data_IF_841275369532
#
_entry.id   IF_841275369532
#
_cell.length_a   1.000
_cell.length_b   1.000
_cell.length_c   1.000
_cell.angle_alpha   90.00
_cell.angle_beta   90.00
_cell.angle_gamma   90.00
#
_symmetry.space_group_name_H-M   'P 1'
#
loop_
_entity.id
_entity.type
_entity.pdbx_description
1 polymer ?
#
# COMPACT_ATOMS: atom_id res chain seq x y z
N UNK A 1 -13.18 3.19 17.51
CA UNK A 1 -13.46 4.67 17.22
C UNK A 1 -12.47 5.90 17.98
N UNK A 2 -11.68 5.96 17.33
CA UNK A 2 -10.71 7.35 18.25
C UNK A 2 -12.02 8.29 17.79
N UNK A 3 -12.03 8.97 19.25
CA UNK A 3 -13.15 10.09 18.75
C UNK A 3 -12.51 11.26 18.25
N UNK A 4 -12.13 11.80 17.24
CA UNK A 4 -11.73 13.02 16.70
C UNK A 4 -11.65 14.12 17.39
N UNK A 5 -11.01 15.47 17.25
CA UNK A 5 -11.51 16.30 18.33
C UNK A 5 -12.14 17.14 17.41
N UNK A 6 -13.16 17.35 18.39
CA UNK A 6 -14.44 18.09 17.17
C UNK A 6 -14.30 19.26 16.35
N UNK A 7 -13.02 20.15 16.40
CA UNK A 7 -13.05 20.45 14.98
C UNK A 7 -12.24 20.04 14.44
N UNK A 8 -11.38 18.95 14.01
CA UNK A 8 -10.88 18.34 12.53
C UNK A 8 -12.25 17.74 11.89
N UNK A 9 -13.01 17.19 12.32
CA UNK A 9 -14.53 16.65 11.36
C UNK A 9 -15.58 17.73 11.27
N UNK A 10 -15.26 18.71 11.82
CA UNK A 10 -16.19 19.94 11.42
C UNK A 10 -15.55 20.79 10.53
N UNK A 11 -14.46 20.82 10.01
CA UNK A 11 -13.13 21.29 9.33
C UNK A 11 -13.66 20.24 7.63
N UNK A 12 -13.45 18.39 8.07
CA UNK A 12 -13.71 17.93 6.99
C UNK A 12 -14.99 18.34 6.54
N UNK A 13 -16.19 17.96 7.28
CA UNK A 13 -17.50 18.44 6.60
C UNK A 13 -17.54 20.02 6.00
N UNK A 14 -17.25 21.12 6.16
CA UNK A 14 -17.11 22.26 6.02
C UNK A 14 -16.20 21.70 4.29
N UNK A 15 -15.40 21.13 4.21
CA UNK A 15 -14.55 21.13 2.99
C UNK A 15 -15.26 20.10 1.84
N UNK A 16 -15.78 19.38 2.51
CA UNK A 16 -16.80 18.10 1.47
C UNK A 16 -17.91 19.13 1.06
N UNK A 17 -18.82 19.57 1.54
CA UNK A 17 -19.63 20.64 1.78
C UNK A 17 -19.34 21.42 0.09
N UNK A 18 -18.68 22.59 0.45
CA UNK A 18 -17.90 23.32 -0.60
C UNK A 18 -17.50 22.88 -1.74
N UNK A 19 -16.72 21.02 -1.69
CA UNK A 19 -16.39 20.45 -2.83
C UNK A 19 -17.75 20.14 -3.89
N UNK A 20 -18.78 19.75 -2.49
CA UNK A 20 -20.09 19.17 -3.47
C UNK A 20 -21.01 20.31 -3.98
N UNK A 21 -20.28 21.87 -3.77
CA UNK A 21 -21.12 22.97 -4.14
C UNK A 21 -20.45 23.46 -5.43
N UNK A 22 -18.98 22.76 -5.81
CA UNK A 22 -18.75 23.25 -6.93
C UNK A 22 -17.12 23.89 -6.49
N UNK A 23 -16.74 23.93 -5.72
CA UNK A 23 -15.55 24.65 -5.10
C UNK A 23 -14.24 23.49 -6.06
N UNK A 24 -13.87 24.54 -6.89
CA UNK A 24 -12.92 23.84 -7.41
C UNK A 24 -11.56 23.87 -6.90
N UNK A 25 -11.40 24.83 -5.39
CA UNK A 25 -10.36 24.95 -4.29
C UNK A 25 -10.66 23.96 -3.12
N UNK A 26 -11.90 23.58 -2.68
CA UNK A 26 -12.10 22.57 -2.24
C UNK A 26 -11.70 20.77 -2.85
N UNK A 27 -12.29 20.85 -4.23
CA UNK A 27 -11.83 19.71 -4.99
C UNK A 27 -10.26 19.41 -4.58
N UNK A 28 -9.56 20.30 -5.25
CA UNK A 28 -8.15 19.77 -5.22
C UNK A 28 -7.82 19.73 -3.95
N UNK A 29 -8.47 20.26 -2.59
CA UNK A 29 -7.95 19.93 -1.23
C UNK A 29 -8.17 18.84 -0.77
N UNK A 30 -9.30 17.79 -1.11
CA UNK A 30 -9.83 16.50 -0.83
C UNK A 30 -9.24 15.85 -1.70
N UNK A 31 -8.58 15.59 -2.94
CA UNK A 31 -7.46 15.37 -3.68
C UNK A 31 -6.37 14.97 -2.97
N UNK A 32 -6.14 16.01 -2.53
CA UNK A 32 -4.64 16.40 -2.26
C UNK A 32 -4.47 15.54 -0.67
N UNK A 33 -5.76 15.57 0.16
CA UNK A 33 -5.55 14.80 1.36
C UNK A 33 -5.50 13.23 0.90
N UNK A 34 -6.56 13.18 0.07
CA UNK A 34 -6.92 11.20 -0.32
C UNK A 34 -5.38 10.88 -0.90
N UNK A 35 -4.86 11.73 -1.95
CA UNK A 35 -4.06 11.17 -2.63
C UNK A 35 -2.99 10.35 -2.51
N UNK A 36 -2.34 10.15 -1.28
CA UNK A 36 -0.79 9.57 -0.69
C UNK A 36 -1.50 8.81 0.05
N UNK A 37 -2.69 8.42 0.94
CA UNK A 37 -3.42 7.72 1.51
C UNK A 37 -3.81 6.52 0.50
N UNK A 38 -4.58 7.00 -0.44
CA UNK A 38 -5.01 5.93 -1.67
C UNK A 38 -3.99 5.41 -2.06
N UNK A 39 -3.00 6.05 -2.72
CA UNK A 39 -1.41 5.54 -3.16
C UNK A 39 -1.10 4.84 -2.42
N UNK A 40 -0.63 4.97 -1.23
CA UNK A 40 -0.41 3.51 -0.15
C UNK A 40 -1.36 2.01 -0.05
N UNK A 41 -2.32 2.75 0.27
CA UNK A 41 -3.17 1.52 0.06
C UNK A 41 -3.41 0.67 -1.47
N UNK A 42 -3.36 1.20 -2.32
CA UNK A 42 -3.47 1.07 -3.97
C UNK A 42 -2.11 -0.38 -4.08
N UNK A 43 -0.74 0.22 -3.75
CA UNK A 43 0.76 0.23 -3.82
C UNK A 43 0.67 -1.48 -3.10
N UNK A 44 -0.03 -1.55 -2.13
CA UNK A 44 -0.17 -2.84 -1.04
C UNK A 44 -0.89 -3.50 -1.81
N UNK A 45 -1.81 -3.16 -2.23
CA UNK A 45 -3.34 -4.44 -3.12
C UNK A 45 -2.27 -4.98 -4.16
N UNK A 46 -1.54 -3.90 -5.14
CA UNK A 46 -1.37 -4.55 -6.51
C UNK A 46 0.27 -4.51 -6.59
N UNK A 47 0.89 -4.49 -5.87
CA UNK A 47 2.50 -4.52 -5.49
C UNK A 47 3.35 -3.83 -6.55
N UNK A 48 3.04 -3.09 -7.34
CA UNK A 48 3.63 -2.46 -8.59
C UNK A 48 3.43 -1.07 -8.74
N UNK A 49 4.41 -0.02 -8.65
CA UNK A 49 4.31 1.56 -8.29
C UNK A 49 3.39 2.04 -9.55
N UNK A 50 3.53 1.30 -10.86
CA UNK A 50 2.83 2.08 -11.80
C UNK A 50 1.06 1.67 -11.93
N UNK A 51 0.99 0.27 -11.49
CA UNK A 51 -0.53 -0.36 -11.42
C UNK A 51 -0.97 0.80 -10.59
N UNK A 52 -0.44 0.68 -8.99
CA UNK A 52 -0.92 1.14 -8.25
C UNK A 52 -1.05 3.17 -8.63
N UNK A 53 -0.61 3.95 -9.68
CA UNK A 53 -0.20 5.18 -9.73
C UNK A 53 -2.20 5.26 -10.65
N UNK A 54 -2.21 4.54 -11.65
CA UNK A 54 -3.37 3.72 -12.11
C UNK A 54 -4.84 3.61 -11.30
N UNK A 55 -4.72 2.94 -10.33
CA UNK A 55 -5.28 2.55 -9.46
C UNK A 55 -6.11 3.75 -9.00
N UNK A 56 -5.15 4.35 -8.35
CA UNK A 56 -5.29 6.14 -7.60
C UNK A 56 -5.53 6.44 -8.57
N UNK A 57 -5.70 6.66 -9.67
CA UNK A 57 -6.52 7.68 -10.53
C UNK A 57 -7.75 7.57 -10.55
N UNK A 58 -8.08 6.19 -10.96
CA UNK A 58 -9.39 5.72 -10.98
C UNK A 58 -10.41 6.03 -9.76
N UNK A 59 -9.62 5.48 -8.36
CA UNK A 59 -10.15 5.76 -6.85
C UNK A 59 -10.66 7.04 -6.82
N UNK A 60 -9.59 8.00 -7.11
CA UNK A 60 -9.48 9.71 -6.55
C UNK A 60 -10.73 9.98 -7.67
N UNK A 61 -11.05 9.46 -8.96
CA UNK A 61 -12.33 10.05 -9.92
C UNK A 61 -13.22 9.47 -9.32
N UNK A 62 -13.42 8.11 -8.91
CA UNK A 62 -14.95 7.79 -7.91
C UNK A 62 -15.31 8.30 -6.52
N UNK A 63 -13.85 8.83 -5.70
CA UNK A 63 -14.01 9.68 -4.64
C UNK A 63 -14.69 10.47 -4.59
N UNK A 64 -14.12 11.52 -6.14
CA UNK A 64 -14.81 13.08 -6.65
C UNK A 64 -16.19 12.85 -6.92
N UNK A 65 -16.36 11.44 -7.44
CA UNK A 65 -17.82 11.43 -8.70
C UNK A 65 -18.93 11.34 -7.09
N UNK A 66 -18.89 10.55 -5.81
CA UNK A 66 -19.27 10.44 -5.44
C UNK A 66 -18.85 10.72 -3.42
N UNK A 67 -18.91 12.02 -3.98
CA UNK A 67 -18.01 12.76 -2.86
C UNK A 67 -19.32 13.34 -1.94
N UNK A 68 -20.80 13.56 -2.18
CA UNK A 68 -22.02 13.81 -2.06
C UNK A 68 -22.30 12.58 -1.02
N UNK A 69 -22.09 11.66 -1.18
CA UNK A 69 -22.37 10.44 -0.54
C UNK A 69 -21.82 9.90 1.09
N UNK A 70 -21.14 10.94 0.94
CA UNK A 70 -20.20 11.22 2.36
C UNK A 70 -21.19 11.76 3.40
N UNK A 71 -20.89 11.15 4.64
CA UNK A 71 -22.28 12.21 5.44
C UNK A 71 -21.38 12.24 6.39
N UNK A 72 -20.48 12.04 6.72
CA UNK A 72 -19.21 12.58 7.74
C UNK A 72 -19.62 11.75 9.46
N UNK A 73 -19.86 10.18 9.38
CA UNK A 73 -20.01 9.40 9.90
C UNK A 73 -18.69 8.51 10.52
N UNK A 74 -18.01 8.53 9.22
CA UNK A 74 -16.25 8.07 8.92
C UNK A 74 -15.77 9.31 9.16
N UNK A 75 -14.08 9.31 9.41
CA UNK A 75 -13.60 10.66 8.68
C UNK A 75 -13.23 10.54 7.30
N UNK A 76 -12.81 11.13 6.19
CA UNK A 76 -13.24 11.75 5.37
C UNK A 76 -12.02 10.14 4.45
N UNK A 77 -11.02 9.87 5.02
CA UNK A 77 -9.94 9.04 4.63
C UNK A 77 -10.49 7.68 4.59
N UNK A 78 -11.21 7.56 5.94
CA UNK A 78 -11.61 6.13 6.26
C UNK A 78 -12.83 5.86 5.02
N UNK A 79 -13.90 6.90 4.72
CA UNK A 79 -14.40 6.32 3.29
C UNK A 79 -14.01 6.44 2.34
N UNK A 80 -13.28 7.06 2.05
CA UNK A 80 -12.41 7.14 0.97
C UNK A 80 -11.53 5.66 0.75
N UNK A 81 -11.52 5.10 1.50
CA UNK A 81 -10.87 3.49 1.73
C UNK A 81 -11.67 2.86 1.40
N UNK A 82 -12.87 3.05 1.63
CA UNK A 82 -13.69 2.18 1.58
C UNK A 82 -14.18 2.20 -0.17
N UNK A 83 -14.01 3.28 -0.68
CA UNK A 83 -14.55 3.47 -2.26
C UNK A 83 -13.44 2.92 -2.88
N UNK A 84 -11.99 3.41 -2.06
CA UNK A 84 -10.60 2.46 -3.32
C UNK A 84 -10.83 0.71 -2.73
N UNK A 85 -11.16 0.49 -1.84
CA UNK A 85 -10.99 -1.37 -1.39
C UNK A 85 -11.77 -2.14 -2.32
N UNK A 86 -13.13 -1.09 -2.61
CA UNK A 86 -14.44 -2.01 -3.62
C UNK A 86 -13.52 -1.16 -5.32
N UNK A 87 -13.32 -0.58 -5.36
CA UNK A 87 -12.33 -0.83 -7.04
C UNK A 87 -11.01 -1.83 -6.95
N UNK A 88 -10.39 -1.34 -5.56
CA UNK A 88 -9.30 -2.82 -5.94
C UNK A 88 -9.45 -4.47 -5.58
N UNK A 89 -10.55 -4.51 -5.23
CA UNK A 89 -10.89 -5.58 -5.15
C UNK A 89 -11.84 -6.23 -6.25
N UNK A 90 -12.46 -5.56 -7.17
CA UNK A 90 -13.09 -5.90 -8.51
C UNK A 90 -11.91 -5.60 -9.56
N UNK A 91 -10.97 -4.90 -9.16
CA UNK A 91 -9.98 -5.04 -10.57
C UNK A 91 -9.92 -6.05 -11.34
N UNK A 92 -10.01 -6.41 -12.61
CA UNK A 92 -9.96 -7.08 -13.46
C UNK A 92 -8.80 -8.20 -13.62
N UNK A 93 -7.57 -6.61 -13.85
CA UNK A 93 -6.31 -7.25 -13.92
C UNK A 93 -5.66 -7.66 -13.12
N UNK A 94 -5.05 -8.66 -12.36
CA UNK A 94 -4.76 -9.61 -12.14
C UNK A 94 -2.85 -9.28 -11.87
N UNK A 95 -1.89 -8.97 -10.87
CA UNK A 95 -0.45 -8.95 -11.03
C UNK A 95 0.07 -10.29 -11.33
N UNK A 96 1.37 -10.06 -11.76
CA UNK A 96 2.08 -11.30 -12.56
C UNK A 96 2.00 -12.40 -11.25
N UNK A 97 2.20 -12.14 -10.17
CA UNK A 97 2.32 -12.70 -9.16
C UNK A 97 1.32 -14.07 -8.93
N UNK A 98 0.04 -13.00 -8.97
CA UNK A 98 -1.29 -13.63 -8.88
C UNK A 98 -1.46 -14.10 -10.73
N UNK A 99 -1.85 -14.15 -11.37
CA UNK A 99 -1.59 -15.05 -12.69
C UNK A 99 -0.66 -15.92 -12.49
N UNK A 100 0.62 -16.13 -11.93
CA UNK A 100 1.18 -17.00 -11.81
C UNK A 100 0.78 -18.00 -11.00
N UNK A 101 -0.31 -17.76 -10.18
CA UNK A 101 -0.89 -19.02 -8.61
C UNK A 101 0.12 -18.72 -7.89
N UNK A 102 1.46 -17.79 -8.08
CA UNK A 102 2.07 -18.17 -6.86
C UNK A 102 2.05 -17.49 -5.67
N UNK A 103 2.12 -19.30 -4.30
CA UNK A 103 1.85 -19.29 -3.73
C UNK A 103 2.92 -19.21 -2.51
N UNK A 104 2.80 -18.85 -1.23
CA UNK A 104 3.92 -18.49 -0.35
C UNK A 104 4.87 -20.09 -0.02
N UNK A 105 5.19 -21.01 -0.60
CA UNK A 105 5.75 -22.07 -0.77
C UNK A 105 6.71 -22.11 -1.48
N UNK A 106 5.53 -21.90 -3.48
CA UNK A 106 6.62 -21.54 -4.00
C UNK A 106 7.66 -20.36 -4.46
N UNK A 107 6.97 -19.46 -4.10
CA UNK A 107 7.62 -18.05 -3.22
C UNK A 107 8.93 -17.84 -2.01
N UNK A 108 8.54 -18.99 -1.39
CA UNK A 108 10.03 -19.32 -0.56
C UNK A 108 11.39 -20.29 -1.36
N UNK A 109 10.57 -21.28 -2.07
CA UNK A 109 11.68 -22.25 -2.96
C UNK A 109 12.40 -21.15 -3.67
N UNK A 110 11.35 -19.74 -4.50
CA UNK A 110 12.39 -19.08 -5.55
C UNK A 110 13.04 -18.04 -5.03
N UNK A 111 13.00 -18.04 -3.35
CA UNK A 111 13.92 -16.92 -2.75
C UNK A 111 15.35 -17.39 -1.99
N UNK A 112 14.94 -18.76 -2.01
CA UNK A 112 16.47 -19.78 -1.91
C UNK A 112 17.25 -20.13 -3.16
N UNK A 113 16.88 -20.29 -3.91
CA UNK A 113 17.26 -20.66 -5.25
C UNK A 113 17.85 -19.81 -5.40
N UNK A 114 19.26 -19.59 -6.51
CA UNK A 114 20.40 -18.79 -6.62
C UNK A 114 20.66 -17.05 -5.58
N UNK A 115 20.27 -17.76 -4.37
CA UNK A 115 21.13 -17.03 -3.16
C UNK A 115 22.51 -17.52 -3.06
N UNK A 116 23.08 -15.99 -3.57
CA UNK A 116 24.56 -16.03 -3.56
C UNK A 116 25.11 -16.81 -1.70
N UNK A 117 26.72 -16.91 -2.32
CA UNK A 117 27.26 -17.17 -1.04
C UNK A 117 27.53 -16.28 0.25
N UNK A 118 27.68 -15.15 -0.45
CA UNK A 118 28.57 -13.36 0.55
C UNK A 118 27.38 -12.75 -0.28
N UNK A 119 27.18 -11.53 0.76
CA UNK A 119 26.25 -10.67 1.02
C UNK A 119 27.02 -9.15 -0.46
N UNK A 120 26.21 -9.05 -1.18
CA UNK A 120 26.57 -7.91 -2.35
C UNK A 120 26.94 -6.74 -1.79
N UNK A 121 28.49 -6.77 -2.19
CA UNK A 121 29.39 -5.45 -1.87
C UNK A 121 29.47 -4.34 -3.06
N UNK A 122 28.62 -3.99 -3.95
CA UNK A 122 28.22 -2.91 -4.81
C UNK A 122 28.38 -1.84 -4.41
N UNK A 123 28.52 -0.80 -5.49
CA UNK A 123 28.33 0.90 -4.98
C UNK A 123 27.37 1.13 -4.35
N UNK A 124 25.78 0.26 -4.35
CA UNK A 124 24.56 0.63 -4.15
C UNK A 124 23.86 -0.18 -3.14
N UNK A 125 24.88 -1.03 -2.52
CA UNK A 125 24.27 -2.18 -1.61
C UNK A 125 23.60 -1.74 -1.07
N UNK A 126 23.73 -0.80 -0.02
CA UNK A 126 22.80 -0.54 0.87
C UNK A 126 21.19 -0.34 0.39
N UNK A 127 21.05 0.48 -0.95
CA UNK A 127 20.02 0.76 -1.63
C UNK A 127 19.27 -0.54 -2.44
N UNK A 128 20.39 -1.45 -2.89
CA UNK A 128 19.63 -2.76 -3.72
C UNK A 128 18.96 -3.66 -2.60
N UNK A 129 19.56 -3.80 -1.83
CA UNK A 129 19.52 -4.44 -0.59
C UNK A 129 18.09 -3.97 0.27
N UNK A 130 17.59 -2.66 0.74
CA UNK A 130 16.32 -2.25 0.76
C UNK A 130 15.42 -2.21 -0.65
N UNK A 131 15.70 -2.14 -1.74
CA UNK A 131 14.87 -2.22 -3.26
C UNK A 131 14.29 -4.31 -3.07
N UNK A 132 15.46 -4.58 -2.84
CA UNK A 132 14.90 -6.50 -2.69
C UNK A 132 14.36 -6.36 -1.65
N UNK A 133 14.32 -6.00 -0.25
CA UNK A 133 13.12 -6.23 0.74
C UNK A 133 11.99 -5.74 0.66
N UNK A 134 11.71 -4.34 0.08
CA UNK A 134 10.63 -3.57 -0.46
C UNK A 134 9.65 -4.49 -1.03
N UNK A 135 10.51 -4.83 -2.60
CA UNK A 135 9.91 -5.42 -3.27
C UNK A 135 9.09 -7.53 -2.97
N UNK A 136 10.04 -7.37 -2.07
CA UNK A 136 10.06 -9.03 -1.00
C UNK A 136 8.55 -9.37 -0.51
N UNK A 137 8.72 -8.18 0.15
CA UNK A 137 7.15 -8.14 1.58
C UNK A 137 6.43 -7.56 0.72
N UNK A 138 5.86 -6.87 -0.98
CA UNK A 138 5.26 -6.73 -1.45
C UNK A 138 5.04 -8.06 -2.58
N UNK A 139 5.83 -8.85 -3.02
CA UNK A 139 5.73 -9.87 -3.38
C UNK A 139 4.97 -11.22 -2.90
N UNK A 140 4.85 -10.99 -1.29
CA UNK A 140 4.54 -11.86 0.04
C UNK A 140 3.02 -11.36 0.14
N UNK A 141 2.74 -10.31 0.03
CA UNK A 141 1.37 -9.90 -0.04
C UNK A 141 0.37 -10.36 -1.38
N UNK A 142 1.25 -10.20 -2.60
CA UNK A 142 0.61 -10.82 -3.54
C UNK A 142 0.58 -12.36 -3.67
N UNK A 143 0.63 -13.10 -2.64
CA UNK A 143 0.55 -14.43 -2.64
C UNK A 143 -0.67 -15.19 -1.87
N UNK A 144 -1.10 -13.95 -0.96
CA UNK A 144 -2.52 -13.75 -0.35
C UNK A 144 -3.55 -13.41 -1.36
N UNK A 145 -4.44 -14.67 -0.99
CA UNK A 145 -5.75 -14.22 -1.64
C UNK A 145 -6.22 -12.72 -1.31
N UNK A 146 -6.98 -11.84 -2.41
CA UNK A 146 -7.03 -10.40 -2.18
C UNK A 146 -7.57 -10.33 -1.00
N UNK A 147 -8.29 -11.31 -0.68
CA UNK A 147 -9.45 -10.84 0.97
C UNK A 147 -8.93 -10.83 2.13
N UNK A 148 -7.68 -12.19 2.13
CA UNK A 148 -7.12 -11.94 3.47
C UNK A 148 -5.86 -10.59 3.22
N UNK A 149 -5.69 -10.47 1.91
CA UNK A 149 -4.13 -9.43 1.57
C UNK A 149 -5.04 -8.02 2.62
N UNK A 150 -6.04 -7.76 1.91
CA UNK A 150 -7.23 -6.61 2.35
C UNK A 150 -6.95 -7.02 3.47
N UNK A 151 -7.23 -6.92 4.40
CA UNK A 151 -7.75 -7.90 5.99
C UNK A 151 -6.26 -7.62 6.34
N UNK A 152 -4.93 -7.62 6.17
CA UNK A 152 -3.94 -7.90 6.33
C UNK A 152 -3.37 -6.30 6.47
N UNK A 153 -3.68 -5.69 5.21
CA UNK A 153 -3.29 -4.03 5.05
C UNK A 153 -3.73 -3.36 5.90
N UNK A 154 -5.17 -3.31 5.80
CA UNK A 154 -5.75 -2.36 6.62
C UNK A 154 -5.57 -2.90 8.10
N UNK A 155 -4.94 -4.12 9.08
CA UNK A 155 -5.05 -3.91 10.46
C UNK A 155 -3.33 -4.02 10.49
N UNK A 156 -2.62 -4.22 10.12
CA UNK A 156 -1.24 -4.47 10.23
C UNK A 156 -0.37 -3.20 9.82
N UNK A 157 -0.72 -2.72 8.09
CA UNK A 157 -0.01 -1.55 7.70
C UNK A 157 -0.28 -0.39 8.01
N UNK A 158 -2.11 -0.26 8.16
CA UNK A 158 -2.32 1.07 8.46
C UNK A 158 -2.77 0.91 9.67
N UNK A 159 -2.76 0.01 10.67
CA UNK A 159 -2.69 0.32 12.26
C UNK A 159 -4.60 0.46 12.26
N UNK A 160 -5.66 0.17 11.68
CA UNK A 160 -7.11 0.58 11.38
C UNK A 160 -7.84 -0.45 12.16
N UNK A 161 -8.49 -0.23 13.16
CA UNK A 161 -9.29 -1.27 14.32
C UNK A 161 -9.52 -2.09 13.39
N UNK A 162 -10.59 -3.44 14.23
CA UNK A 162 -11.43 -4.31 13.51
C UNK A 162 -12.57 -3.78 13.55
N UNK A 163 -13.34 -2.51 13.77
CA UNK A 163 -14.61 -2.45 14.03
C UNK A 163 -14.51 -1.15 12.53
N UNK A 164 -13.66 -0.28 12.11
CA UNK A 164 -13.14 0.58 11.15
C UNK A 164 -13.16 -0.63 9.82
N UNK A 165 -11.63 -1.25 9.73
CA UNK A 165 -11.98 -2.39 8.69
C UNK A 165 -12.91 -3.11 8.70
N UNK A 166 -13.90 -4.15 9.43
CA UNK A 166 -14.97 -4.44 8.66
C UNK A 166 -15.84 -3.67 8.54
N UNK A 167 -15.76 -1.94 8.63
CA UNK A 167 -16.77 -1.29 8.01
C UNK A 167 -16.75 -0.84 6.34
N UNK A 168 -15.11 -0.44 6.73
CA UNK A 168 -14.33 -0.57 4.70
C UNK A 168 -14.72 -1.55 3.99
N UNK A 169 -14.65 -2.85 4.59
CA UNK A 169 -15.16 -4.29 3.69
C UNK A 169 -16.30 -4.13 3.42
N UNK A 170 -17.68 -3.53 4.00
CA UNK A 170 -18.70 -3.61 4.01
C UNK A 170 -18.94 -5.58 4.59
N UNK A 171 -18.27 -6.06 5.79
CA UNK A 171 -18.64 -7.26 6.51
C UNK A 171 -18.93 -7.50 7.70
N UNK A 172 -19.04 -8.65 8.45
CA UNK A 172 -19.02 -8.87 9.55
C UNK A 172 -17.65 -8.66 10.66
N UNK A 173 -17.45 -8.58 11.58
CA UNK A 173 -16.42 -8.08 12.21
C UNK A 173 -16.14 -9.51 12.55
N UNK A 174 -17.01 -10.81 12.52
CA UNK A 174 -16.49 -11.99 12.95
C UNK A 174 -16.16 -12.34 11.67
N UNK A 175 -16.20 -12.20 10.71
CA UNK A 175 -15.63 -12.36 9.27
C UNK A 175 -14.56 -11.85 8.20
N UNK A 176 -14.38 -10.57 9.20
CA UNK A 176 -12.98 -9.97 9.36
C UNK A 176 -11.26 -10.47 10.15
N UNK A 177 -12.24 -10.68 11.24
CA UNK A 177 -11.14 -11.17 12.24
C UNK A 177 -10.76 -12.88 11.74
N UNK A 178 -11.40 -13.45 11.47
CA UNK A 178 -11.20 -14.85 10.80
C UNK A 178 -10.55 -14.64 9.37
N UNK A 179 -10.46 -13.55 8.22
CA UNK A 179 -9.55 -13.67 7.18
C UNK A 179 -8.30 -12.69 7.66
N UNK A 180 -8.21 -11.96 8.63
CA UNK A 180 -7.32 -11.54 9.47
C UNK A 180 -6.28 -12.21 10.25
N UNK A 181 -6.70 -13.39 10.74
CA UNK A 181 -6.29 -14.38 11.57
C UNK A 181 -5.34 -15.19 10.69
N UNK A 182 -6.49 -15.60 9.64
CA UNK A 182 -5.49 -17.05 8.54
C UNK A 182 -4.19 -15.93 7.80
N UNK A 183 -4.37 -14.66 7.20
CA UNK A 183 -3.37 -13.56 6.55
C UNK A 183 -2.27 -14.11 7.59
N UNK A 184 -2.32 -13.66 8.94
CA UNK A 184 -1.67 -13.42 9.91
C UNK A 184 -0.45 -15.06 10.14
N UNK A 185 -1.14 -16.07 10.25
CA UNK A 185 -0.72 -17.29 9.86
C UNK A 185 0.06 -17.43 8.93
N UNK A 186 -0.07 -17.09 7.94
CA UNK A 186 0.47 -17.65 6.66
C UNK A 186 1.37 -17.07 6.43
N UNK A 187 1.41 -15.47 6.54
CA UNK A 187 2.52 -15.01 6.49
C UNK A 187 3.39 -15.16 7.49
N UNK A 188 3.11 -14.95 8.87
CA UNK A 188 4.18 -15.37 10.11
C UNK A 188 5.05 -16.87 9.88
N UNK A 189 4.44 -17.97 9.70
CA UNK A 189 4.83 -19.11 9.60
C UNK A 189 6.15 -18.90 7.99
N UNK A 190 5.57 -18.34 7.13
CA UNK A 190 6.41 -18.22 5.81
C UNK A 190 7.42 -17.56 6.36
N UNK A 191 7.53 -16.39 6.79
CA UNK A 191 8.70 -15.44 7.70
C UNK A 191 10.12 -16.13 8.18
N UNK A 192 8.90 -17.16 9.49
CA UNK A 192 9.81 -17.38 10.67
C UNK A 192 10.56 -18.68 10.08
N UNK A 193 9.93 -19.11 8.91
CA UNK A 193 10.74 -20.65 8.27
C UNK A 193 11.67 -20.03 7.09
N UNK A 194 11.58 -18.78 6.27
CA UNK A 194 12.41 -18.26 5.26
C UNK A 194 13.04 -17.01 5.40
N UNK A 195 12.44 -16.02 6.53
CA UNK A 195 13.36 -14.89 6.12
C UNK A 195 13.87 -14.58 7.33
N UNK A 196 15.49 -14.26 7.28
CA UNK A 196 16.63 -14.34 7.92
C UNK A 196 15.99 -12.85 8.98
N UNK A 197 15.62 -11.90 8.34
CA UNK A 197 15.29 -10.68 8.86
C UNK A 197 14.13 -11.01 9.76
N UNK A 198 13.27 -11.50 10.44
CA UNK A 198 12.18 -12.27 11.13
C UNK A 198 13.11 -13.03 12.03
N UNK A 199 13.70 -14.25 11.45
CA UNK A 199 14.25 -15.56 11.80
C UNK A 199 15.74 -15.34 11.75
N UNK A 200 16.76 -14.94 12.39
CA UNK A 200 18.40 -15.10 12.17
C UNK A 200 18.45 -16.73 11.60
N UNK A 201 18.03 -17.86 11.77
CA UNK A 201 18.15 -19.06 11.76
C UNK A 201 17.69 -19.13 10.62
N UNK A 202 16.78 -18.78 9.90
CA UNK A 202 16.37 -19.07 8.59
C UNK A 202 17.07 -18.71 7.31
N UNK A 203 17.68 -19.10 6.47
CA UNK A 203 18.36 -18.80 5.12
C UNK A 203 18.57 -17.69 4.26
N UNK A 204 17.41 -17.32 4.26
CA UNK A 204 17.47 -15.94 3.36
C UNK A 204 17.99 -14.47 3.75
N UNK A 205 18.85 -14.10 2.94
CA UNK A 205 19.34 -12.77 3.89
C UNK A 205 19.01 -11.64 2.35
N UNK A 206 18.24 -10.38 2.41
CA UNK A 206 18.03 -9.90 1.65
C UNK A 206 19.61 -9.28 0.56
N UNK A 207 20.42 -8.92 1.38
CA UNK A 207 22.10 -8.71 0.77
C UNK A 207 21.95 -9.44 -0.39
N UNK A 208 22.23 -11.08 0.40
CA UNK A 208 22.80 -12.27 -0.90
C UNK A 208 21.69 -12.29 -1.89
N UNK A 209 20.30 -11.83 -1.76
CA UNK A 209 19.37 -11.68 -3.18
C UNK A 209 19.42 -10.80 -3.73
N UNK A 210 20.50 -9.75 -3.83
CA UNK A 210 20.84 -8.98 -4.71
C UNK A 210 21.11 -9.17 -5.95
N UNK A 211 22.25 -10.33 -6.30
CA UNK A 211 22.89 -10.87 -7.73
C UNK A 211 21.32 -11.21 -8.00
N UNK A 212 20.72 -12.62 -7.79
CA UNK A 212 20.02 -13.39 -8.40
C UNK A 212 18.33 -12.10 -8.89
N UNK A 213 18.06 -11.15 -8.01
CA UNK A 213 17.00 -10.12 -8.36
C UNK A 213 17.37 -9.28 -9.45
N UNK A 214 18.59 -8.88 -9.83
CA UNK A 214 19.49 -8.22 -11.21
C UNK A 214 19.15 -8.90 -12.12
N UNK A 215 19.97 -9.99 -12.03
CA UNK A 215 19.81 -11.07 -12.88
C UNK A 215 18.04 -11.60 -13.43
N UNK A 216 17.68 -11.59 -12.95
CA UNK A 216 16.50 -12.00 -13.16
C UNK A 216 15.17 -10.28 -13.84
N UNK A 217 15.62 -9.47 -13.70
CA UNK A 217 15.40 -8.43 -13.70
C UNK A 217 13.93 -7.76 -12.82
N UNK A 218 14.33 -8.21 -11.36
CA UNK A 218 13.16 -8.17 -10.86
C UNK A 218 13.77 -6.69 -9.68
N UNK A 219 14.94 -6.34 -10.37
CA UNK A 219 15.59 -4.68 -9.65
C UNK A 219 16.46 -4.52 -10.52
N UNK A 220 15.84 -2.85 -10.81
CA UNK A 220 16.50 -2.25 -11.72
C UNK A 220 17.51 -1.48 -10.44
N UNK A 221 18.95 -2.20 -11.09
CA UNK A 221 19.84 -0.93 -9.94
C UNK A 221 20.38 0.37 -10.61
N UNK A 222 19.44 0.81 -11.68
CA UNK A 222 19.74 2.15 -11.86
C UNK A 222 18.49 3.38 -11.44
N UNK A 223 17.20 2.17 -11.31
CA UNK A 223 15.75 2.94 -11.04
C UNK A 223 15.18 2.08 -10.34
N UNK A 224 15.67 1.83 -8.65
CA UNK A 224 14.99 1.59 -7.79
C UNK A 224 13.40 2.09 -7.73
N UNK A 225 12.58 0.81 -8.29
CA UNK A 225 11.09 0.96 -8.28
C UNK A 225 10.36 1.98 -6.76
N UNK A 226 11.02 1.38 -5.55
CA UNK A 226 10.06 1.28 -4.36
C UNK A 226 11.34 2.34 -3.39
N UNK A 227 12.61 1.77 -3.31
CA UNK A 227 13.58 2.59 -2.39
C UNK A 227 14.13 4.04 -2.87
N UNK A 228 14.10 4.43 -3.83
CA UNK A 228 14.24 5.62 -4.73
C UNK A 228 12.58 6.09 -5.40
N UNK A 229 11.30 5.85 -4.62
CA UNK A 229 9.82 6.41 -4.86
C UNK A 229 9.98 7.46 -4.15
N UNK A 230 9.05 8.13 -4.58
CA UNK A 230 8.85 9.90 -4.14
C UNK A 230 7.93 9.24 -2.54
N UNK A 231 8.78 10.32 -1.24
CA UNK A 231 7.81 10.13 -0.09
C UNK A 231 7.05 11.58 0.00
N UNK A 232 6.66 11.45 1.17
CA UNK A 232 5.76 12.48 1.86
C UNK A 232 6.67 13.43 2.14
N UNK A 233 6.98 14.67 2.22
CA UNK A 233 7.39 15.51 2.63
C UNK A 233 7.87 15.70 4.17
N UNK A 234 8.34 15.36 4.80
CA UNK A 234 8.90 15.47 5.95
C UNK A 234 8.88 13.63 6.27
N UNK A 235 8.26 12.87 5.56
CA UNK A 235 7.73 11.26 6.02
C UNK A 235 9.12 10.49 5.64
N UNK A 236 8.67 9.52 6.16
CA UNK A 236 9.92 8.01 6.34
C UNK A 236 10.24 7.46 5.42
N UNK A 237 11.74 7.40 4.77
CA UNK A 237 12.36 7.29 4.04
C UNK A 237 12.83 5.81 4.35
N UNK A 238 13.30 4.60 3.15
CA UNK A 238 13.66 3.81 3.28
C UNK A 238 14.84 3.16 4.34
N UNK A 239 15.61 4.06 4.43
CA UNK A 239 16.64 3.84 5.71
C UNK A 239 15.82 4.07 7.11
N UNK A 240 15.36 4.79 7.58
CA UNK A 240 14.62 5.28 8.87
C UNK A 240 13.05 4.12 8.96
N UNK A 241 12.54 3.77 7.96
CA UNK A 241 11.59 2.36 7.44
C UNK A 241 12.41 1.32 8.44
N UNK A 242 13.49 1.22 7.68
CA UNK A 242 14.36 0.06 8.27
C UNK A 242 14.61 -0.39 9.73
N UNK A 243 15.47 0.83 10.39
CA UNK A 243 16.04 1.00 11.55
C UNK A 243 14.28 0.61 12.95
N UNK A 244 13.14 0.97 12.01
CA UNK A 244 12.16 0.94 12.82
C UNK A 244 11.73 -0.95 13.04
N UNK A 245 12.07 -1.35 11.71
CA UNK A 245 11.66 -2.93 11.40
C UNK A 245 12.77 -3.74 12.44
N UNK A 246 13.92 -3.30 12.62
CA UNK A 246 14.84 -3.74 13.52
C UNK A 246 14.81 -3.98 14.68
N UNK A 247 13.77 -2.68 14.90
CA UNK A 247 13.52 -2.32 16.71
C UNK A 247 12.52 -3.58 16.85
N UNK A 248 11.48 -3.72 15.99
CA UNK A 248 10.56 -4.39 16.54
C UNK A 248 10.04 -6.17 16.36
N UNK A 249 10.98 -6.63 16.02
CA UNK A 249 11.34 -8.22 15.72
C UNK A 249 10.08 -8.83 15.14
N UNK A 250 8.80 -8.45 15.11
CA UNK A 250 7.72 -8.88 14.78
C UNK A 250 7.10 -9.23 13.03
N UNK A 251 6.58 -10.06 12.78
CA UNK A 251 6.15 -10.41 11.12
C UNK A 251 5.52 -8.98 10.40
N UNK A 252 5.06 -8.75 11.27
CA UNK A 252 4.11 -7.13 10.46
C UNK A 252 4.93 -6.02 10.25
N UNK A 253 6.25 -5.77 11.18
CA UNK A 253 7.18 -5.17 11.04
C UNK A 253 7.59 -4.96 9.45
N UNK A 254 7.98 -5.98 9.17
CA UNK A 254 8.68 -6.03 7.58
C UNK A 254 7.40 -5.22 6.98
N UNK A 255 6.55 -5.24 7.25
CA UNK A 255 5.06 -5.01 6.24
C UNK A 255 4.78 -3.32 6.33
N UNK A 256 5.18 -3.13 8.04
CA UNK A 256 5.02 -1.42 8.10
C UNK A 256 6.12 -0.78 7.86
N UNK A 257 7.17 -1.23 7.54
CA UNK A 257 8.44 -0.58 7.05
C UNK A 257 9.04 -0.23 5.97
N UNK A 258 7.82 0.21 5.65
CA UNK A 258 7.72 1.08 4.10
C UNK A 258 8.22 2.20 4.42
N UNK A 259 8.60 3.17 3.28
CA UNK A 259 8.13 4.57 3.04
C UNK A 259 6.90 4.98 3.23
N UNK A 260 7.26 6.09 3.27
CA UNK A 260 5.80 6.93 3.12
C UNK A 260 5.42 7.71 2.39
N UNK A 261 5.55 6.41 1.41
CA UNK A 261 5.51 6.53 -0.19
C UNK A 261 4.16 8.27 -0.45
N UNK A 262 5.12 8.50 -1.35
CA UNK A 262 3.92 9.52 -2.04
C UNK A 262 3.61 9.70 -3.88
N UNK A 263 2.00 9.84 -3.87
CA UNK A 263 1.85 9.89 -5.11
C UNK A 263 2.83 10.63 -6.18
N UNK A 264 3.56 10.27 -7.71
CA UNK A 264 4.52 10.89 -8.22
C UNK A 264 3.41 12.21 -8.82
N UNK A 265 4.32 13.60 -8.97
CA UNK A 265 4.01 14.92 -9.01
C UNK A 265 2.97 15.07 -10.42
N UNK A 266 3.58 14.08 -11.65
CA UNK A 266 3.24 13.63 -12.65
C UNK A 266 2.12 13.69 -12.71
N UNK A 267 1.73 12.38 -12.10
CA UNK A 267 -0.28 11.92 -11.74
C UNK A 267 -0.87 12.55 -11.26
N UNK A 268 -0.33 13.51 -10.11
CA UNK A 268 -1.56 14.15 -9.62
C UNK A 268 -1.85 15.60 -10.92
N UNK A 269 -0.78 16.25 -11.51
CA UNK A 269 -0.71 16.98 -12.53
C UNK A 269 -2.11 16.77 -13.40
N UNK A 270 -1.98 15.48 -14.07
CA UNK A 270 -2.83 14.35 -14.76
C UNK A 270 -4.53 14.34 -14.06
N UNK A 271 -4.20 14.19 -12.97
CA UNK A 271 -5.55 13.80 -12.64
C UNK A 271 -6.59 15.14 -12.33
N UNK A 272 -5.31 16.30 -11.47
CA UNK A 272 -5.45 17.74 -11.75
C UNK A 272 -6.15 18.12 -13.00
N UNK A 273 -5.92 18.22 -14.24
CA UNK A 273 -6.27 18.12 -15.51
C UNK A 273 -7.45 17.47 -16.15
N UNK A 274 -7.62 16.31 -15.51
CA UNK A 274 -8.93 15.41 -15.98
C UNK A 274 -9.84 15.73 -14.71
N UNK A 275 -10.18 16.17 -13.63
CA UNK A 275 -10.99 16.97 -13.06
C UNK A 275 -11.39 18.36 -13.24
N UNK A 276 -10.68 19.35 -13.98
CA UNK A 276 -10.80 20.69 -14.79
C UNK A 276 -11.35 20.34 -16.40
N UNK A 277 -11.55 19.15 -16.80
CA UNK A 277 -11.91 18.80 -17.93
C UNK A 277 -13.16 19.12 -18.48
N UNK A 278 -13.97 19.29 -17.53
CA UNK A 278 -15.55 19.09 -17.92
C UNK A 278 -16.34 17.90 -17.87
N UNK A 279 -15.56 16.79 -18.24
CA UNK A 279 -16.31 15.53 -17.68
C UNK A 279 -16.95 15.18 -16.68
N UNK A 280 -16.85 15.54 -15.84
CA UNK A 280 -17.80 15.53 -14.30
C UNK A 280 -19.00 16.40 -13.90
N UNK A 281 -20.02 16.08 -14.30
CA UNK A 281 -21.68 16.53 -13.78
C UNK A 281 -21.17 17.24 -12.71
N UNK A 282 -20.72 16.80 -11.55
CA UNK A 282 -20.42 17.54 -10.12
C UNK A 282 -20.06 18.40 -10.29
N UNK A 283 -18.77 18.81 -11.57
CA UNK A 283 -17.87 20.27 -11.29
C UNK A 283 -18.17 21.30 -12.32
N UNK A 284 -19.50 20.99 -12.90
CA UNK A 284 -20.07 21.87 -13.92
C UNK A 284 -21.88 22.56 -13.79
N UNK A 285 -21.37 22.61 -12.40
CA UNK A 285 -22.90 23.06 -11.58
C UNK A 285 -22.50 24.33 -11.45
#
# INVERSE_FOLDING_TARGET
MTVDPPDERSREIALVDRAVAGDRGAITEVVRILQDPLYRLALRMVGRPVDAEDAVQEILLRVVGNLASWRGEARLTTWAYRVGVNHLLNLRRRSAQETAQLDLDRFGANLLDGLAAEDYRGPEATLLTHEVRLNCSQAMLQCLGRDERIAFVLADVFELTSAEAAWILDIGAATYRKRLERARARLGNFLNATCGVVNPAAGCRCARRVPAALALGRVDAKRPALAAHPIVAGGRDAVRAEQQMVRLHDAASVFRAHPDYALPPARLAAIAKLLSSGRFPLLDR
#
